data_IF_813226411097
#
_entry.id   IF_813226411097
#
_cell.length_a   1.000
_cell.length_b   1.000
_cell.length_c   1.000
_cell.angle_alpha   90.00
_cell.angle_beta   90.00
_cell.angle_gamma   90.00
#
_symmetry.space_group_name_H-M   'P 1'
#
loop_
_entity.id
_entity.type
_entity.pdbx_description
1 polymer ?
#
# COMPACT_ATOMS: atom_id res chain seq x y z
N UNK A 1 10.06 -20.83 6.99
CA UNK A 1 9.24 -19.99 7.21
C UNK A 1 8.10 -19.82 6.68
N UNK A 2 6.73 -19.66 6.86
CA UNK A 2 6.02 -19.30 5.72
C UNK A 2 5.53 -18.05 6.32
N UNK A 3 5.89 -17.00 5.90
CA UNK A 3 5.41 -15.75 6.44
C UNK A 3 4.02 -15.39 6.12
N UNK A 4 3.48 -14.13 6.92
CA UNK A 4 1.93 -13.48 6.49
C UNK A 4 1.89 -13.63 5.10
N UNK A 5 0.73 -14.12 4.38
CA UNK A 5 0.52 -13.82 2.46
C UNK A 5 0.61 -11.76 2.64
N UNK A 6 1.27 -11.59 1.95
CA UNK A 6 0.70 -10.45 1.52
C UNK A 6 -0.95 -10.07 0.62
N UNK A 7 -1.87 -9.44 1.38
CA UNK A 7 -2.76 -9.07 0.66
C UNK A 7 -3.00 -7.82 -0.41
N UNK A 8 -2.48 -6.46 0.42
CA UNK A 8 -2.56 -4.47 -0.13
C UNK A 8 -1.32 -4.54 -0.39
N UNK A 9 -0.81 -3.64 -1.43
CA UNK A 9 -0.13 -2.92 -1.64
C UNK A 9 -0.49 -1.69 -1.79
N UNK A 10 -0.22 -0.44 -0.99
CA UNK A 10 -0.27 0.91 -1.20
C UNK A 10 1.23 1.51 -1.51
N UNK A 11 0.30 2.39 -2.88
CA UNK A 11 1.35 3.33 -3.51
C UNK A 11 1.02 4.90 -2.29
N UNK A 12 1.67 5.65 -1.90
CA UNK A 12 1.23 7.02 -1.02
C UNK A 12 2.56 8.14 -1.25
N UNK A 13 2.05 8.98 -1.38
CA UNK A 13 3.10 10.01 -1.40
C UNK A 13 3.22 10.76 0.27
N UNK A 14 4.18 10.45 0.79
CA UNK A 14 4.65 10.90 2.12
C UNK A 14 5.67 12.07 1.92
N UNK A 15 4.96 12.79 2.11
CA UNK A 15 5.99 14.75 2.22
C UNK A 15 6.63 14.58 0.69
N UNK A 16 6.21 14.26 0.00
CA UNK A 16 6.86 14.62 -1.62
C UNK A 16 7.96 13.47 -2.15
N UNK A 17 7.61 12.27 -1.34
CA UNK A 17 8.25 10.86 -1.94
C UNK A 17 7.23 9.56 -1.78
N UNK A 18 7.40 9.48 -3.29
CA UNK A 18 6.33 7.72 -3.44
C UNK A 18 6.66 7.05 -2.51
N UNK A 19 6.02 6.25 -1.52
CA UNK A 19 6.33 4.99 -0.91
C UNK A 19 5.45 3.82 -1.32
N UNK A 20 6.05 2.87 -1.81
CA UNK A 20 4.88 1.52 -1.65
C UNK A 20 4.90 0.82 -0.14
N UNK A 21 3.41 0.38 0.07
CA UNK A 21 3.79 -0.26 1.46
C UNK A 21 3.00 -1.19 1.08
N UNK A 22 3.27 -2.43 1.60
CA UNK A 22 2.94 -3.94 1.94
C UNK A 22 2.09 -4.04 2.97
N UNK A 23 0.79 -4.55 3.02
CA UNK A 23 -0.15 -5.16 4.28
C UNK A 23 -0.22 -6.82 4.25
N UNK A 24 -0.76 -7.79 4.97
CA UNK A 24 -1.26 -8.63 5.11
C UNK A 24 -2.96 -8.33 5.03
N UNK A 25 -3.68 -9.44 5.07
CA UNK A 25 -5.00 -9.63 5.06
C UNK A 25 -5.55 -8.67 5.84
N UNK A 26 -5.26 -8.49 7.51
CA UNK A 26 -5.60 -7.43 8.18
C UNK A 26 -5.40 -6.35 8.34
N UNK A 27 -4.40 -5.77 7.21
CA UNK A 27 -4.00 -4.23 6.81
C UNK A 27 -2.85 -4.55 8.24
N UNK A 28 -1.83 -5.31 8.88
CA UNK A 28 -0.76 -4.97 9.46
C UNK A 28 0.65 -5.12 8.45
N UNK A 29 1.39 -3.67 8.56
CA UNK A 29 2.73 -3.49 7.56
C UNK A 29 3.32 -4.97 7.57
N UNK A 30 3.96 -5.68 6.51
CA UNK A 30 4.54 -6.47 6.20
C UNK A 30 6.30 -6.04 5.54
N UNK A 31 6.11 -4.56 5.07
CA UNK A 31 7.46 -4.22 4.63
C UNK A 31 7.32 -2.86 3.65
N UNK A 32 8.19 -2.02 3.70
CA UNK A 32 8.12 -1.09 2.21
C UNK A 32 8.83 -0.86 1.47
N UNK A 33 8.68 -0.56 0.41
CA UNK A 33 9.60 -0.38 -0.99
C UNK A 33 9.73 1.04 -1.67
N UNK A 34 10.76 1.03 -2.51
CA UNK A 34 10.71 2.15 -3.50
C UNK A 34 9.60 1.83 -4.43
N UNK A 35 8.81 3.20 -4.34
CA UNK A 35 7.34 2.93 -5.15
C UNK A 35 7.59 2.59 -7.04
N UNK A 36 9.11 2.60 -7.18
CA UNK A 36 9.60 2.99 -8.54
C UNK A 36 10.66 1.60 -9.15
N UNK A 37 10.29 0.67 -8.06
CA UNK A 37 11.08 -0.70 -8.01
C UNK A 37 10.11 -1.56 -8.99
N UNK A 38 11.13 -2.07 -9.38
CA UNK A 38 10.50 -3.21 -10.70
C UNK A 38 10.16 -4.56 -9.48
N UNK A 39 10.13 -4.90 -8.90
CA UNK A 39 8.90 -5.55 -7.80
C UNK A 39 8.14 -4.71 -7.35
N UNK A 40 7.54 -3.77 -7.19
CA UNK A 40 6.20 -2.95 -7.13
C UNK A 40 5.66 -2.57 -8.63
N UNK A 41 6.30 -2.95 -9.44
CA UNK A 41 5.97 -3.08 -11.12
C UNK A 41 5.48 -4.50 -11.32
N UNK A 42 5.85 -5.31 -10.96
CA UNK A 42 5.67 -6.80 -11.08
C UNK A 42 4.37 -7.06 -10.49
N UNK A 43 4.20 -6.64 -8.89
CA UNK A 43 3.19 -6.80 -7.99
C UNK A 43 2.13 -6.18 -8.56
N UNK A 44 2.08 -4.94 -9.17
CA UNK A 44 0.54 -4.36 -9.61
C UNK A 44 0.49 -4.30 -11.05
N UNK A 45 0.86 -5.91 -11.76
CA UNK A 45 1.21 -5.70 -13.38
C UNK A 45 -0.18 -6.30 -13.21
N UNK A 46 -0.95 -5.57 -13.88
CA UNK A 46 -2.49 -6.21 -14.31
C UNK A 46 -3.35 -5.74 -13.38
N UNK A 47 -3.03 -5.35 -12.56
CA UNK A 47 -4.15 -4.77 -11.37
C UNK A 47 -4.68 -3.49 -11.70
N UNK A 48 -5.75 -3.39 -10.85
CA UNK A 48 -6.65 -1.67 -10.91
C UNK A 48 -6.03 -1.23 -9.57
N UNK A 49 -5.54 -0.03 -9.38
CA UNK A 49 -5.96 0.18 -8.21
C UNK A 49 -6.99 0.77 -7.07
N UNK A 50 -7.57 0.93 -6.75
CA UNK A 50 -8.66 1.36 -6.06
C UNK A 50 -7.99 2.98 -5.23
N UNK A 51 -8.87 4.37 -5.81
CA UNK A 51 -8.16 5.26 -5.42
C UNK A 51 -8.39 5.74 -4.00
N UNK A 52 -7.69 6.37 -2.79
CA UNK A 52 -7.90 6.52 -1.63
C UNK A 52 -7.91 5.58 -0.53
N UNK A 53 -7.00 5.55 0.54
CA UNK A 53 -6.89 4.74 1.61
C UNK A 53 -7.71 5.22 2.62
N UNK A 54 -8.62 6.26 2.76
CA UNK A 54 -9.65 7.03 3.57
C UNK A 54 -10.36 5.84 4.57
N UNK A 55 -10.81 5.17 3.93
CA UNK A 55 -11.86 4.61 5.13
C UNK A 55 -10.82 3.92 6.53
N UNK A 56 -11.70 4.30 7.19
CA UNK A 56 -11.51 3.98 8.50
C UNK A 56 -10.42 2.74 9.19
N UNK A 57 -11.13 1.83 7.97
CA UNK A 57 -10.04 0.23 8.34
C UNK A 57 -8.56 0.46 7.83
N UNK A 58 -7.80 1.91 7.04
CA UNK A 58 -7.09 2.48 7.08
C UNK A 58 -5.98 2.81 8.31
N UNK A 59 -7.10 3.32 9.36
CA UNK A 59 -6.39 4.46 10.10
C UNK A 59 -5.26 4.27 10.98
N UNK A 60 -5.62 3.49 11.10
CA UNK A 60 -4.48 2.46 11.85
C UNK A 60 -3.07 1.81 11.12
N UNK A 61 -3.15 1.39 9.74
CA UNK A 61 -2.21 1.29 9.11
C UNK A 61 -0.87 2.15 8.43
N UNK A 62 -2.00 3.20 8.27
CA UNK A 62 -1.92 4.57 7.87
C UNK A 62 -1.79 6.08 9.01
N UNK A 63 -1.25 5.48 10.04
CA UNK A 63 -1.11 6.43 11.30
C UNK A 63 0.22 7.26 10.73
N UNK A 64 0.03 8.28 10.87
CA UNK A 64 1.54 9.13 10.54
C UNK A 64 1.31 9.90 8.81
N UNK A 65 0.13 9.39 8.38
CA UNK A 65 0.29 10.48 7.03
C UNK A 65 -0.93 10.89 7.51
N UNK A 66 -1.14 11.72 6.94
CA UNK A 66 -2.43 12.94 6.54
C UNK A 66 -3.74 12.75 5.97
N UNK A 67 -4.62 13.22 6.07
CA UNK A 67 -6.10 13.11 4.66
C UNK A 67 -5.33 13.13 3.79
N UNK A 68 -5.01 14.32 3.25
CA UNK A 68 -4.39 14.51 1.42
C UNK A 68 -3.54 13.33 1.26
N UNK A 69 -3.06 12.85 2.04
CA UNK A 69 -2.13 11.43 1.60
C UNK A 69 -2.39 10.33 1.67
N UNK A 70 -3.45 10.02 2.36
CA UNK A 70 -4.36 9.02 2.30
C UNK A 70 -5.29 8.97 1.35
N UNK A 71 -6.16 10.25 1.12
CA UNK A 71 -7.01 10.76 -0.11
C UNK A 71 -6.15 10.40 -1.54
N UNK A 72 -5.45 10.96 -1.86
CA UNK A 72 -4.29 9.99 -2.71
C UNK A 72 -3.29 9.03 -3.09
N UNK A 73 -3.06 8.09 -1.98
CA UNK A 73 -3.11 6.62 -2.17
C UNK A 73 -3.62 6.14 -3.51
N UNK A 74 -2.89 4.60 -3.91
CA UNK A 74 -3.38 4.17 -4.77
C UNK A 74 -3.22 2.67 -3.81
N UNK A 75 -4.76 2.34 -3.62
CA UNK A 75 -4.46 1.24 -2.67
C UNK A 75 -4.72 -0.05 -3.89
N UNK A 76 -3.68 -0.88 -4.14
CA UNK A 76 -3.63 -2.32 -5.38
C UNK A 76 -3.81 -3.64 -3.75
N UNK A 77 -5.02 -4.56 -4.15
CA UNK A 77 -5.36 -5.85 -3.98
C UNK A 77 -4.36 -6.80 -4.73
N UNK A 78 -3.94 -7.73 -3.86
CA UNK A 78 -3.08 -8.34 -4.39
C UNK A 78 -3.40 -10.02 -4.57
N UNK A 79 -3.06 -11.17 -5.80
CA UNK A 79 -3.71 -11.70 -5.80
C UNK A 79 -2.28 -12.92 -5.80
N UNK A 80 -1.60 -13.01 -4.84
CA UNK A 80 -0.42 -13.67 -4.69
C UNK A 80 -0.19 -14.16 -3.66
#
# INVERSE_FOLDING_TARGET
MHGTPARYLILIDASGAMTARLFDAERRPLGDFDASSEEVAVMTQGLRAAAGADAPDWDKALAGHNASERRGAEVFTLDI
#
